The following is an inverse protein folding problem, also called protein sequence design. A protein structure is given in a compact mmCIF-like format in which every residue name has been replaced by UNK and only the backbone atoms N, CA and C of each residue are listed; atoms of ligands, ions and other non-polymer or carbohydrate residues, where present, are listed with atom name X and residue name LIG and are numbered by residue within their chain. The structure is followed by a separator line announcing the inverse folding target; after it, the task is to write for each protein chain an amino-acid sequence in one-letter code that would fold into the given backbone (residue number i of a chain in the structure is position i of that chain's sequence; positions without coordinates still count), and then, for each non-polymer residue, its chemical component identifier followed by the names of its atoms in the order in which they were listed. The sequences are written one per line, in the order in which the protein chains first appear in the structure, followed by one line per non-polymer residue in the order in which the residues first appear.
data_IF_330770657866
#
_entry.id   IF_330770657866
#
_cell.length_a   1.000
_cell.length_b   1.000
_cell.length_c   1.000
_cell.angle_alpha   90.00
_cell.angle_beta   90.00
_cell.angle_gamma   90.00
#
_symmetry.space_group_name_H-M   'P 1'
#
loop_
_entity.id
_entity.type
_entity.pdbx_description
1 polymer ?
#
# COMPACT_ATOMS: atom_id res chain seq x y z
N UNK A 1 0.54 8.27 18.76
CA UNK A 1 1.75 8.69 18.75
C UNK A 1 1.76 9.70 17.63
N UNK A 2 2.84 10.33 17.76
CA UNK A 2 2.93 11.98 17.16
C UNK A 2 3.47 11.97 15.80
N UNK A 3 3.18 12.71 14.91
CA UNK A 3 3.02 13.01 13.69
C UNK A 3 4.91 13.20 13.63
N UNK A 4 5.76 12.35 12.26
CA UNK A 4 6.83 12.87 12.49
C UNK A 4 7.34 14.47 11.75
N UNK A 5 8.35 15.40 12.71
CA UNK A 5 8.38 16.35 12.24
C UNK A 5 8.26 16.79 10.77
N UNK A 6 7.64 17.59 10.32
CA UNK A 6 7.52 17.78 8.65
C UNK A 6 6.64 16.99 7.81
N UNK A 7 5.97 16.27 8.70
CA UNK A 7 4.86 15.64 8.28
C UNK A 7 3.34 16.73 8.00
N UNK A 8 3.26 15.73 6.49
CA UNK A 8 1.48 17.25 5.91
C UNK A 8 0.92 16.09 6.00
N UNK A 9 -0.65 16.81 6.94
CA UNK A 9 -1.74 16.11 7.70
C UNK A 9 -2.87 16.05 6.52
N UNK A 10 -2.42 16.89 5.56
CA UNK A 10 -3.67 16.34 4.16
C UNK A 10 -2.70 16.01 3.10
N UNK A 11 -3.56 14.86 2.43
CA UNK A 11 -5.22 14.53 2.58
C UNK A 11 -5.33 14.42 4.15
N UNK A 12 -4.67 13.61 4.33
CA UNK A 12 -4.76 12.36 5.70
C UNK A 12 -4.08 12.31 6.85
N UNK A 13 -4.84 13.04 8.17
CA UNK A 13 -4.03 12.46 9.40
C UNK A 13 -3.05 11.54 9.51
N UNK A 14 -2.02 11.68 10.40
CA UNK A 14 -0.86 10.78 10.34
C UNK A 14 -1.51 9.23 10.87
N UNK A 15 -1.08 8.23 10.20
CA UNK A 15 -1.58 6.61 10.35
C UNK A 15 -3.27 6.68 10.16
N UNK A 16 -3.49 7.61 9.31
CA UNK A 16 -5.37 7.36 9.02
C UNK A 16 -4.79 5.90 8.40
N UNK A 17 -6.05 4.92 8.47
CA UNK A 17 -6.38 3.84 8.06
C UNK A 17 -7.65 3.88 7.27
N UNK A 18 -7.81 3.29 6.15
CA UNK A 18 -8.96 3.29 5.17
C UNK A 18 -8.63 1.96 4.02
N UNK A 19 -9.85 1.63 3.65
CA UNK A 19 -10.09 0.27 2.72
C UNK A 19 -10.42 1.05 1.16
N UNK A 20 -9.29 0.04 0.58
CA UNK A 20 -9.03 0.95 -0.88
C UNK A 20 -9.06 -0.66 -1.49
N UNK A 21 -9.17 -0.43 -2.84
CA UNK A 21 -8.89 -1.66 -4.01
C UNK A 21 -8.12 -1.02 -5.06
N UNK A 22 -6.82 -1.33 -4.58
CA UNK A 22 -5.92 -1.55 -5.95
C UNK A 22 -6.29 -1.56 -7.48
N UNK A 23 -5.84 -0.26 -8.10
CA UNK A 23 -6.30 -0.51 -9.68
C UNK A 23 -5.30 -1.75 -10.49
N UNK A 24 -3.81 -1.11 -9.68
CA UNK A 24 -2.64 -1.31 -11.34
C UNK A 24 -1.62 -1.60 -9.70
N UNK A 25 -0.29 -2.25 -10.59
CA UNK A 25 0.95 -2.39 -10.19
C UNK A 25 1.79 -1.63 -10.95
N UNK A 26 2.78 -0.70 -10.59
CA UNK A 26 3.69 -0.18 -11.25
C UNK A 26 4.64 -1.48 -11.66
N UNK A 27 6.03 -1.25 -12.80
CA UNK A 27 7.11 -1.57 -12.77
C UNK A 27 7.85 -1.75 -11.43
N UNK A 28 7.94 -1.57 -10.18
CA UNK A 28 8.57 -1.60 -9.49
C UNK A 28 7.83 -2.27 -8.04
N UNK A 29 6.36 -2.87 -8.66
CA UNK A 29 6.02 -3.75 -7.58
C UNK A 29 4.99 -2.96 -6.70
N UNK A 30 5.18 -1.91 -6.73
CA UNK A 30 3.61 -1.06 -5.69
C UNK A 30 2.52 -0.83 -6.58
N UNK A 31 1.84 -1.27 -5.96
CA UNK A 31 0.33 -0.94 -5.96
C UNK A 31 0.05 0.60 -6.27
N UNK A 32 -0.80 0.79 -6.73
CA UNK A 32 -1.76 1.66 -6.85
C UNK A 32 -3.35 1.42 -6.89
N UNK A 33 -3.79 2.64 -6.07
CA UNK A 33 -5.08 2.82 -5.27
C UNK A 33 -5.54 4.23 -5.66
N UNK A 34 -6.65 4.38 -6.14
CA UNK A 34 -7.43 5.81 -5.70
C UNK A 34 -8.41 5.82 -4.84
N UNK A 35 -7.86 7.11 -4.38
CA UNK A 35 -9.19 7.66 -3.27
C UNK A 35 -9.87 8.76 -3.73
N UNK A 36 -11.34 9.07 -4.73
CA UNK A 36 -11.53 9.67 -5.47
C UNK A 36 -10.57 10.04 -6.54
N UNK A 37 -9.94 11.45 -6.31
CA UNK A 37 -9.00 11.91 -6.94
C UNK A 37 -7.48 12.08 -6.61
N UNK A 38 -7.35 10.86 -5.43
CA UNK A 38 -5.66 11.30 -4.86
C UNK A 38 -5.38 9.34 -4.96
N UNK A 39 -4.01 9.77 -5.54
CA UNK A 39 -3.29 8.69 -5.56
C UNK A 39 -2.54 7.79 -4.39
N UNK A 40 -2.84 6.61 -4.23
CA UNK A 40 -2.47 6.04 -3.03
C UNK A 40 -1.67 4.85 -3.54
N UNK A 41 -0.23 4.59 -2.91
CA UNK A 41 1.12 3.94 -3.14
C UNK A 41 0.97 2.61 -2.11
N UNK A 42 1.38 1.47 -2.46
CA UNK A 42 1.47 0.83 -1.70
C UNK A 42 2.24 -0.60 -2.17
N UNK A 43 2.94 -0.52 -1.05
CA UNK A 43 4.00 -2.05 -1.28
C UNK A 43 3.20 -3.44 -1.24
N UNK A 44 3.70 -4.57 -1.90
CA UNK A 44 3.26 -5.94 -1.39
C UNK A 44 1.69 -6.45 -1.61
N UNK A 45 0.98 -5.73 -2.62
CA UNK A 45 -0.17 -5.58 -2.98
C UNK A 45 -0.32 -6.07 -4.23
N UNK A 46 -1.94 -6.85 -4.86
CA UNK A 46 -1.47 -6.82 -6.48
C UNK A 46 -2.98 -6.22 -6.82
N UNK A 47 -3.64 -6.05 -8.07
CA UNK A 47 -4.73 -5.45 -8.65
C UNK A 47 -5.43 -6.19 -8.39
N UNK A 48 -6.88 -5.46 -8.12
CA UNK A 48 -7.99 -6.75 -7.74
C UNK A 48 -8.04 -6.46 -6.52
N UNK A 49 -7.29 -6.40 -5.48
CA UNK A 49 -7.28 -6.82 -4.26
C UNK A 49 -7.99 -5.50 -3.13
N UNK A 50 -8.80 -5.78 -2.23
CA UNK A 50 -9.36 -5.15 -1.51
C UNK A 50 -8.76 -5.03 -0.20
N UNK A 51 -8.15 -3.92 0.51
CA UNK A 51 -7.33 -3.83 1.76
C UNK A 51 -7.31 -2.59 2.42
N UNK A 52 -6.87 -3.27 3.93
CA UNK A 52 -6.76 -2.13 4.63
C UNK A 52 -5.47 -1.41 4.79
N UNK A 53 -5.44 -0.34 4.30
CA UNK A 53 -4.37 0.20 3.87
C UNK A 53 -3.79 1.39 4.95
N UNK A 54 -2.37 2.00 5.47
CA UNK A 54 -2.67 2.75 6.42
C UNK A 54 -1.47 4.11 6.03
N UNK A 55 -1.72 4.80 6.03
CA UNK A 55 -1.03 6.14 5.42
C UNK A 55 0.30 6.30 6.54
N UNK A 56 1.05 6.84 6.39
CA UNK A 56 2.53 6.96 6.66
C UNK A 56 3.11 8.17 6.62
N UNK A 57 2.64 8.92 4.92
CA UNK A 57 3.45 9.44 4.54
C UNK A 57 2.72 10.26 3.63
N UNK A 58 2.47 11.80 3.59
CA UNK A 58 1.46 12.64 2.56
C UNK A 58 2.64 13.38 1.68
N UNK A 59 2.36 13.76 0.38
CA UNK A 59 3.49 14.14 -0.82
C UNK A 59 2.35 15.26 -1.26
N UNK A 60 3.16 15.73 -2.38
CA UNK A 60 2.26 16.94 -2.92
C UNK A 60 1.05 16.61 -3.55
N UNK A 61 1.25 15.03 -4.31
CA UNK A 61 0.06 14.66 -5.08
C UNK A 61 -0.28 13.30 -5.28
N UNK A 62 0.76 12.50 -3.92
CA UNK A 62 -0.11 11.31 -3.72
C UNK A 62 0.23 11.12 -1.90
N UNK A 63 0.21 9.71 -1.77
CA UNK A 63 0.09 9.65 -0.55
C UNK A 63 0.72 7.87 -0.61
N UNK A 64 1.84 7.66 0.30
CA UNK A 64 1.99 6.52 0.91
C UNK A 64 1.51 5.32 1.94
N UNK A 65 1.17 4.48 1.48
CA UNK A 65 0.38 4.31 2.59
C UNK A 65 1.41 2.31 3.03
N UNK A 66 0.95 1.47 4.34
CA UNK A 66 1.53 0.31 4.14
C UNK A 66 -0.09 -0.65 3.80
N UNK A 67 0.38 -1.29 3.39
CA UNK A 67 -0.79 -2.56 3.98
C UNK A 67 -0.85 -3.53 5.22
N UNK A 68 -1.98 -3.12 5.47
CA UNK A 68 -2.43 -3.67 7.39
C UNK A 68 -2.55 -5.05 6.75
N UNK A 69 -3.67 -4.76 6.60
CA UNK A 69 -4.52 -6.61 6.30
C UNK A 69 -5.08 -6.57 4.50
N UNK A 70 -5.35 -7.58 3.80
CA UNK A 70 -5.72 -8.19 3.22
C UNK A 70 -7.46 -8.64 3.25
N UNK A 71 -8.02 -8.19 3.00
CA UNK A 71 -9.62 -7.72 3.31
C UNK A 71 -10.33 -8.76 1.77
N UNK A 72 -9.75 -8.68 0.90
CA UNK A 72 -10.16 -9.71 -0.36
C UNK A 72 -8.98 -9.56 -1.09
N UNK A 73 -8.40 -11.15 -1.22
CA UNK A 73 -7.18 -11.72 -1.72
C UNK A 73 -7.67 -11.22 -3.69
N UNK A 74 -6.35 -11.00 -4.61
CA UNK A 74 -6.58 -11.52 -5.99
C UNK A 74 -6.46 -13.17 -6.07
N UNK A 75 -7.50 -13.15 -6.83
CA UNK A 75 -7.51 -14.82 -7.67
C UNK A 75 -6.05 -14.88 -8.29
N UNK A 76 -4.97 -14.19 -8.46
CA UNK A 76 -3.56 -14.29 -8.95
C UNK A 76 -2.60 -14.30 -7.36
N UNK A 77 -3.26 -13.92 -6.27
CA UNK A 77 -2.46 -14.26 -5.04
C UNK A 77 -1.81 -15.45 -4.60
N UNK A 78 -0.50 -15.69 -4.55
CA UNK A 78 0.16 -17.01 -4.61
C UNK A 78 1.08 -16.94 -3.05
N UNK A 79 1.05 -17.69 -2.11
CA UNK A 79 1.79 -17.44 -1.12
C UNK A 79 3.32 -17.49 -1.43
N UNK A 80 4.15 -16.57 -1.11
CA UNK A 80 5.26 -16.13 -1.30
C UNK A 80 6.18 -17.63 -0.81
N UNK A 81 7.31 -18.04 -1.09
CA UNK A 81 8.18 -19.40 -0.97
C UNK A 81 9.23 -18.94 -0.08
N UNK A 82 9.52 -17.61 0.34
CA UNK A 82 10.52 -17.13 1.33
C UNK A 82 10.04 -16.30 2.02
N UNK A 83 10.43 -16.56 3.81
CA UNK A 83 9.52 -16.66 5.13
C UNK A 83 10.06 -15.02 5.21
N UNK A 84 11.17 -14.37 4.28
CA UNK A 84 11.32 -13.41 4.89
C UNK A 84 11.02 -12.16 3.60
N UNK A 85 9.86 -12.66 2.92
CA UNK A 85 9.24 -11.91 1.87
C UNK A 85 8.41 -10.79 2.89
N UNK A 86 8.20 -9.26 2.70
CA UNK A 86 7.76 -8.70 2.97
C UNK A 86 8.59 -7.78 3.79
N UNK A 87 9.55 -8.19 4.18
CA UNK A 87 10.58 -7.82 5.24
C UNK A 87 11.76 -7.80 4.68
N UNK A 88 12.41 -8.57 4.11
CA UNK A 88 13.69 -8.51 3.36
C UNK A 88 13.41 -7.80 1.62
N UNK A 89 13.72 -6.36 1.84
CA UNK A 89 14.18 -5.81 0.24
C UNK A 89 14.46 -6.72 -0.87
N UNK A 90 14.78 -8.31 -0.62
CA UNK A 90 15.04 -8.69 -2.00
C UNK A 90 14.14 -8.72 -3.02
N UNK A 91 13.20 -9.33 -2.74
CA UNK A 91 12.28 -9.69 -3.43
C UNK A 91 10.62 -8.66 -3.65
N UNK A 92 10.03 -8.38 -4.50
CA UNK A 92 9.19 -7.62 -5.23
C UNK A 92 7.54 -8.04 -5.32
N UNK A 93 7.89 -9.51 -5.85
CA UNK A 93 6.82 -10.06 -6.78
C UNK A 93 6.48 -11.39 -6.30
N UNK A 94 7.30 -12.06 -5.16
CA UNK A 94 6.61 -13.76 -4.88
C UNK A 94 5.14 -13.65 -4.60
N UNK A 95 4.58 -12.58 -4.02
CA UNK A 95 3.05 -12.78 -3.58
C UNK A 95 2.03 -12.72 -4.93
N UNK A 96 2.84 -12.26 -6.35
CA UNK A 96 1.97 -12.39 -7.45
C UNK A 96 2.45 -13.91 -8.18
#
# INVERSE_FOLDING_TARGET
MRPPKGFRESPYPYHHELEILIDSVTNLGIGIARDDNWVIHVPFVLPGERIRARIYRNHKNYSDADCLEILEPSPQRVTPSCDLFGVCGGCQYQAV
#
